data_IF_518893522910
#
_entry.id   IF_518893522910
#
_cell.length_a   1.000
_cell.length_b   1.000
_cell.length_c   1.000
_cell.angle_alpha   90.00
_cell.angle_beta   90.00
_cell.angle_gamma   90.00
#
_symmetry.space_group_name_H-M   'P 1'
#
loop_
_entity.id
_entity.type
_entity.pdbx_description
1 polymer ?
#
# COMPACT_ATOMS: atom_id res chain seq x y z
N UNK A 1 37.51 9.47 -40.36
CA UNK A 1 36.77 10.38 -39.20
C UNK A 1 35.16 10.19 -38.96
N UNK A 2 34.27 10.17 -40.00
CA UNK A 2 32.99 9.75 -40.43
C UNK A 2 32.75 8.68 -39.22
N UNK A 3 33.76 7.38 -39.56
CA UNK A 3 32.69 6.17 -38.53
C UNK A 3 33.15 6.53 -37.08
N UNK A 4 33.54 7.18 -36.37
CA UNK A 4 34.42 7.27 -35.11
C UNK A 4 33.13 8.52 -34.20
N UNK A 5 32.79 8.93 -35.14
CA UNK A 5 31.50 9.83 -34.79
C UNK A 5 29.88 9.56 -34.34
N UNK A 6 29.80 8.11 -35.46
CA UNK A 6 29.22 6.93 -35.35
C UNK A 6 28.45 6.23 -34.11
N UNK A 7 29.85 5.66 -33.77
CA UNK A 7 30.12 4.87 -32.45
C UNK A 7 29.58 5.69 -31.18
N UNK A 8 30.63 7.08 -30.95
CA UNK A 8 30.04 7.64 -29.95
C UNK A 8 28.56 8.48 -30.07
N UNK A 9 28.17 8.40 -31.26
CA UNK A 9 26.62 8.91 -30.80
C UNK A 9 25.73 7.49 -30.34
N UNK A 10 25.67 5.94 -30.64
CA UNK A 10 25.42 4.65 -30.25
C UNK A 10 25.57 4.74 -27.97
N UNK A 11 26.47 5.28 -28.23
CA UNK A 11 26.94 4.85 -26.73
C UNK A 11 26.10 5.77 -26.02
N UNK A 12 25.64 7.01 -26.22
CA UNK A 12 24.78 8.06 -25.01
C UNK A 12 23.25 7.37 -25.13
N UNK A 13 22.91 6.10 -25.42
CA UNK A 13 21.57 5.92 -25.65
C UNK A 13 21.18 5.00 -23.91
N UNK A 14 21.94 4.83 -23.70
CA UNK A 14 21.20 3.55 -22.12
C UNK A 14 21.91 4.22 -20.99
N UNK A 15 21.25 5.30 -20.74
CA UNK A 15 20.99 5.96 -19.41
C UNK A 15 19.48 6.05 -19.10
N UNK A 16 18.82 4.89 -19.08
CA UNK A 16 17.47 4.81 -18.88
C UNK A 16 17.74 5.10 -17.04
N UNK A 17 16.97 5.82 -16.76
CA UNK A 17 17.06 6.42 -15.67
C UNK A 17 16.26 5.22 -14.89
N UNK A 18 16.43 4.50 -14.13
CA UNK A 18 15.67 3.66 -13.16
C UNK A 18 14.73 4.49 -12.16
N UNK A 19 14.01 5.15 -12.83
CA UNK A 19 13.12 5.73 -11.82
C UNK A 19 12.45 4.71 -11.11
N UNK A 20 12.68 4.91 -9.46
CA UNK A 20 12.56 4.54 -8.16
C UNK A 20 10.78 4.27 -8.36
N UNK A 21 10.97 2.73 -8.08
CA UNK A 21 9.52 2.21 -8.24
C UNK A 21 8.62 3.12 -7.19
N UNK A 22 7.36 3.39 -7.00
CA UNK A 22 6.72 4.14 -5.94
C UNK A 22 4.94 3.17 -6.06
N UNK A 23 4.67 3.11 -5.07
CA UNK A 23 3.09 2.93 -5.14
C UNK A 23 2.39 3.72 -5.77
N UNK A 24 1.62 3.40 -6.54
CA UNK A 24 0.37 4.14 -6.79
C UNK A 24 -0.92 4.52 -6.21
N UNK A 25 -0.97 5.21 -5.27
CA UNK A 25 -1.96 5.72 -4.52
C UNK A 25 -2.89 6.26 -5.14
N UNK A 26 -4.48 5.98 -5.13
CA UNK A 26 -5.22 6.69 -5.37
C UNK A 26 -6.31 6.76 -4.49
N UNK A 27 -7.66 7.79 -4.55
CA UNK A 27 -9.06 7.36 -3.65
C UNK A 27 -9.44 5.69 -3.71
N UNK A 28 -10.41 6.15 -2.75
CA UNK A 28 -11.49 4.61 -2.90
C UNK A 28 -12.43 4.43 -4.01
N UNK A 29 -12.39 5.88 -4.47
CA UNK A 29 -13.96 5.68 -5.74
C UNK A 29 -12.61 5.39 -6.93
N UNK A 30 -11.76 6.07 -7.39
CA UNK A 30 -10.66 5.70 -8.33
C UNK A 30 -10.81 4.45 -7.94
N UNK A 31 -10.45 3.66 -6.80
CA UNK A 31 -10.16 2.25 -6.88
C UNK A 31 -11.36 0.90 -7.24
N UNK A 32 -12.45 1.61 -6.95
CA UNK A 32 -13.69 0.97 -6.91
C UNK A 32 -13.85 1.14 -9.00
N UNK A 33 -14.11 2.32 -9.35
CA UNK A 33 -14.25 2.48 -10.46
C UNK A 33 -13.27 1.24 -11.17
N UNK A 34 -11.73 0.99 -10.77
CA UNK A 34 -11.27 0.55 -11.86
C UNK A 34 -10.90 -1.40 -11.22
N UNK A 35 -11.42 -1.49 -10.59
CA UNK A 35 -12.30 -3.06 -9.90
C UNK A 35 -13.92 -3.47 -11.35
N UNK A 36 -14.12 -2.31 -11.30
CA UNK A 36 -15.43 -2.76 -12.02
C UNK A 36 -14.55 -3.19 -13.67
N UNK A 37 -13.94 -2.87 -14.31
CA UNK A 37 -12.91 -2.42 -15.52
C UNK A 37 -12.23 -4.02 -15.67
N UNK A 38 -11.20 -3.71 -14.41
CA UNK A 38 -9.85 -4.55 -14.19
C UNK A 38 -10.16 -5.13 -12.92
N UNK A 39 -10.84 -6.31 -12.26
CA UNK A 39 -10.87 -6.89 -11.07
C UNK A 39 -9.51 -6.99 -10.53
N UNK A 40 -9.62 -6.62 -9.08
CA UNK A 40 -7.76 -6.36 -8.50
C UNK A 40 -8.46 -6.26 -7.07
N UNK A 41 -7.27 -7.35 -6.53
CA UNK A 41 -7.51 -6.89 -5.25
C UNK A 41 -7.19 -5.20 -4.28
N UNK A 42 -7.58 -4.79 -3.25
CA UNK A 42 -7.68 -3.23 -3.03
C UNK A 42 -7.05 -3.87 -1.26
N UNK A 43 -6.07 -2.32 -1.57
CA UNK A 43 -5.19 -2.30 -0.05
C UNK A 43 -5.50 -0.95 0.56
N UNK A 44 -6.31 -0.84 1.28
CA UNK A 44 -6.30 0.52 2.10
C UNK A 44 -5.72 0.66 3.12
N UNK A 45 -4.52 1.78 3.03
CA UNK A 45 -3.69 2.52 3.97
C UNK A 45 -5.01 3.51 4.60
N UNK A 46 -5.62 3.24 6.00
CA UNK A 46 -6.24 3.69 6.91
C UNK A 46 -5.16 4.63 7.78
N UNK A 47 -5.11 5.93 7.67
CA UNK A 47 -4.12 7.04 8.46
C UNK A 47 -4.46 8.44 8.70
N UNK A 48 -3.90 8.94 9.91
CA UNK A 48 -4.16 10.37 10.07
C UNK A 48 -3.15 11.05 10.33
N UNK A 49 -3.14 12.66 9.52
CA UNK A 49 -1.86 13.63 9.71
C UNK A 49 -1.09 13.65 10.80
N UNK A 50 -1.43 13.17 11.90
CA UNK A 50 -0.62 13.54 13.14
C UNK A 50 -0.06 12.19 13.36
N UNK A 51 -0.29 10.89 12.76
CA UNK A 51 0.27 9.78 12.98
C UNK A 51 2.01 9.59 12.84
N UNK A 52 3.01 10.04 13.66
CA UNK A 52 4.00 9.62 13.37
C UNK A 52 4.33 8.23 12.90
N UNK A 53 3.93 7.02 13.37
CA UNK A 53 4.05 5.73 12.89
C UNK A 53 3.55 5.40 11.15
N UNK A 54 2.15 5.80 10.73
CA UNK A 54 2.39 6.16 9.23
C UNK A 54 2.87 6.65 8.76
N UNK A 55 3.87 8.13 8.86
CA UNK A 55 4.91 9.04 8.25
C UNK A 55 5.84 8.16 8.25
N UNK A 56 5.86 6.81 9.12
CA UNK A 56 7.11 6.25 9.34
C UNK A 56 7.35 4.78 8.55
N UNK A 57 6.31 4.90 8.20
CA UNK A 57 5.61 3.77 6.85
C UNK A 57 5.91 4.27 5.65
N UNK A 58 5.60 5.48 5.47
CA UNK A 58 4.96 6.01 4.23
C UNK A 58 6.68 6.06 3.76
N UNK A 59 7.49 6.78 4.71
CA UNK A 59 9.37 6.58 4.27
C UNK A 59 10.03 5.58 4.05
N UNK A 60 9.90 4.36 4.87
CA UNK A 60 10.32 3.17 5.00
C UNK A 60 9.92 2.05 3.96
N UNK A 61 8.74 1.39 4.49
CA UNK A 61 7.82 0.21 4.07
C UNK A 61 7.05 0.52 2.48
N UNK A 62 6.80 1.52 2.37
CA UNK A 62 6.08 2.08 1.23
C UNK A 62 6.73 2.47 0.22
N UNK A 63 8.18 2.97 0.58
CA UNK A 63 9.22 3.66 -0.36
C UNK A 63 9.95 2.96 -0.55
N UNK A 64 10.24 1.69 0.10
CA UNK A 64 10.82 0.51 -0.69
C UNK A 64 10.11 0.00 -2.22
N UNK A 65 11.53 -0.01 -3.06
CA UNK A 65 11.09 -0.49 -4.34
C UNK A 65 10.75 -1.64 -4.22
N UNK A 66 10.77 -2.62 -4.21
CA UNK A 66 10.66 -4.33 -4.15
C UNK A 66 8.73 -4.39 -3.70
N UNK A 67 8.54 -3.75 -2.71
CA UNK A 67 7.59 -3.75 -2.00
C UNK A 67 6.20 -2.86 -2.81
N UNK A 68 7.19 -1.74 -3.66
CA UNK A 68 6.15 -0.86 -4.39
C UNK A 68 5.51 -1.39 -6.00
N UNK A 69 6.79 -1.95 -6.14
CA UNK A 69 6.47 -2.85 -7.70
C UNK A 69 5.84 -4.02 -7.30
N UNK A 70 5.24 -4.94 -6.22
CA UNK A 70 4.61 -5.73 -6.09
C UNK A 70 3.05 -5.27 -5.36
N UNK A 71 3.19 -3.78 -4.88
CA UNK A 71 2.14 -3.84 -4.95
C UNK A 71 1.34 -3.00 -6.17
N UNK A 72 2.22 -2.42 -7.34
CA UNK A 72 1.30 -1.79 -8.34
C UNK A 72 0.60 -2.90 -9.17
N UNK A 73 1.40 -4.36 -9.03
CA UNK A 73 1.11 -5.58 -9.82
C UNK A 73 0.00 -6.29 -9.18
N UNK A 74 -0.22 -6.12 -8.01
CA UNK A 74 -1.59 -7.14 -7.16
C UNK A 74 -2.64 -6.39 -7.04
N UNK A 75 -2.42 -4.88 -6.51
CA UNK A 75 -3.39 -4.37 -5.74
C UNK A 75 -3.55 -2.91 -6.79
N UNK A 76 -5.02 -2.42 -5.99
CA UNK A 76 -5.24 -0.99 -6.09
C UNK A 76 -5.18 -0.39 -4.89
N UNK A 77 -4.11 0.44 -4.75
CA UNK A 77 -3.55 1.08 -3.52
C UNK A 77 -4.38 2.02 -3.35
N UNK A 78 -4.93 2.03 -1.91
CA UNK A 78 -5.70 3.14 -1.75
C UNK A 78 -5.22 3.86 -0.02
N UNK A 79 -4.96 5.51 -0.16
CA UNK A 79 -4.87 5.81 0.66
C UNK A 79 -6.10 6.70 1.12
N UNK A 80 -6.77 6.43 2.55
CA UNK A 80 -7.53 7.19 3.30
C UNK A 80 -7.14 7.69 4.66
N UNK A 81 -7.43 8.99 4.70
CA UNK A 81 -7.65 9.70 5.39
C UNK A 81 -8.40 9.82 6.68
N UNK A 82 -8.44 9.25 7.58
CA UNK A 82 -9.09 8.83 8.55
C UNK A 82 -10.21 10.32 9.27
N UNK A 83 -9.04 11.49 8.98
CA UNK A 83 -10.03 12.60 9.77
C UNK A 83 -10.35 13.68 8.60
N UNK A 84 -10.36 12.74 7.16
CA UNK A 84 -11.37 13.58 6.45
C UNK A 84 -12.28 14.27 6.04
N UNK A 85 -12.89 15.85 6.05
CA UNK A 85 -14.19 16.09 6.25
C UNK A 85 -14.43 15.97 4.68
N UNK A 86 -14.26 15.51 3.69
CA UNK A 86 -15.02 15.10 2.15
C UNK A 86 -16.12 14.19 2.22
N UNK A 87 -16.93 13.95 1.09
CA UNK A 87 -17.96 13.15 0.94
C UNK A 87 -17.20 11.94 0.17
N UNK A 88 -17.31 10.77 0.69
CA UNK A 88 -16.78 9.60 -0.24
C UNK A 88 -17.84 8.94 -0.41
N UNK A 89 -17.87 8.49 -1.74
CA UNK A 89 -18.76 7.63 -1.97
C UNK A 89 -18.37 6.56 -2.49
N UNK A 90 -18.64 5.26 -1.60
CA UNK A 90 -18.23 3.57 -1.88
C UNK A 90 -19.27 2.77 -1.80
N UNK A 91 -19.43 2.18 -2.89
CA UNK A 91 -20.53 0.67 -2.86
C UNK A 91 -21.85 1.62 -3.12
N UNK A 92 -21.88 3.08 -3.57
CA UNK A 92 -23.41 3.17 -3.73
C UNK A 92 -23.41 4.30 -2.59
N UNK A 93 -23.17 3.93 -1.10
CA UNK A 93 -23.45 4.45 -0.64
C UNK A 93 -22.49 6.16 0.12
N UNK A 94 -22.91 6.80 0.03
CA UNK A 94 -22.25 8.38 0.88
C UNK A 94 -21.95 8.34 2.07
N UNK A 95 -20.45 8.40 2.60
CA UNK A 95 -19.87 8.62 3.65
C UNK A 95 -19.50 9.99 3.60
N UNK A 96 -19.95 10.64 4.67
CA UNK A 96 -19.36 11.82 5.68
C UNK A 96 -18.55 11.91 6.50
N UNK A 97 -17.86 13.43 6.52
CA UNK A 97 -16.83 13.36 7.89
C UNK A 97 -17.70 13.57 8.93
N UNK A 98 -17.02 13.48 9.96
CA UNK A 98 -17.54 14.14 11.41
C UNK A 98 -17.30 15.16 12.01
N UNK A 99 -17.19 16.41 12.17
CA UNK A 99 -17.08 17.20 13.03
C UNK A 99 -17.63 16.58 14.62
N UNK A 100 -16.70 17.15 15.31
CA UNK A 100 -17.04 17.31 17.04
C UNK A 100 -17.57 18.57 17.77
N UNK A 101 -18.43 18.25 18.69
CA UNK A 101 -18.49 19.27 19.21
C UNK A 101 -17.87 20.70 19.29
N UNK A 102 -16.40 20.23 19.91
CA UNK A 102 -15.56 21.11 19.83
C UNK A 102 -14.95 21.54 18.83
N UNK A 103 -15.33 21.72 17.87
CA UNK A 103 -15.01 21.93 16.17
C UNK A 103 -14.01 21.30 15.37
N UNK A 104 -13.63 19.89 15.96
CA UNK A 104 -12.34 19.28 15.52
C UNK A 104 -12.49 18.58 14.22
N UNK A 105 -12.15 18.16 13.58
CA UNK A 105 -12.43 16.76 12.94
C UNK A 105 -11.94 15.69 13.89
N UNK A 106 -13.59 14.83 13.58
CA UNK A 106 -13.57 13.40 14.30
C UNK A 106 -12.62 12.64 12.87
N UNK A 107 -13.05 10.86 13.30
CA UNK A 107 -13.05 9.76 12.65
C UNK A 107 -14.20 9.99 11.51
N UNK A 108 -13.78 9.62 9.87
CA UNK A 108 -14.81 9.93 9.35
C UNK A 108 -15.88 8.83 9.50
N UNK A 109 -16.69 8.77 8.72
CA UNK A 109 -17.80 7.40 8.66
C UNK A 109 -17.16 6.35 7.96
N UNK A 110 -16.44 6.47 6.74
CA UNK A 110 -16.21 5.31 6.03
C UNK A 110 -15.03 4.83 6.78
N UNK A 111 -14.18 5.02 7.48
CA UNK A 111 -12.83 4.65 7.77
C UNK A 111 -13.27 4.12 9.51
N UNK A 112 -14.37 4.43 10.07
CA UNK A 112 -14.56 4.06 10.82
C UNK A 112 -15.51 2.41 11.01
N UNK A 113 -16.20 2.66 9.18
CA UNK A 113 -16.64 1.39 9.02
C UNK A 113 -15.95 0.26 8.63
N UNK A 114 -14.96 0.58 7.77
CA UNK A 114 -13.81 -0.73 7.10
C UNK A 114 -13.14 -0.89 8.61
N UNK A 115 -12.67 -0.12 9.32
CA UNK A 115 -11.86 -0.42 10.78
C UNK A 115 -12.83 -1.45 11.76
N UNK A 116 -14.03 -1.36 11.45
CA UNK A 116 -15.22 -1.80 13.05
C UNK A 116 -15.11 -1.35 13.91
N UNK A 117 -15.06 -0.26 13.72
CA UNK A 117 -15.48 0.48 14.85
C UNK A 117 -13.88 0.82 15.96
N UNK A 118 -12.80 -0.26 15.53
CA UNK A 118 -11.47 -0.02 16.24
C UNK A 118 -10.51 1.24 15.63
N UNK A 119 -10.67 2.13 16.06
CA UNK A 119 -9.43 3.25 15.83
C UNK A 119 -8.37 3.03 16.31
N UNK A 120 -7.36 2.38 15.58
CA UNK A 120 -5.67 2.76 15.31
C UNK A 120 -5.34 3.20 14.54
N UNK A 121 -3.93 3.81 14.41
CA UNK A 121 -3.70 4.12 12.77
C UNK A 121 -1.97 4.20 12.82
N UNK A 122 -1.51 3.38 12.04
CA UNK A 122 -1.36 2.97 10.92
C UNK A 122 -2.50 1.51 11.11
N UNK A 123 -3.62 1.55 10.04
CA UNK A 123 -4.08 -0.01 9.83
C UNK A 123 -4.30 -0.28 8.41
N UNK A 124 -4.42 -1.33 8.12
CA UNK A 124 -4.24 -1.75 6.31
C UNK A 124 -6.00 -2.71 6.60
N UNK A 125 -6.75 -2.68 5.22
CA UNK A 125 -7.74 -3.30 4.86
C UNK A 125 -7.67 -3.77 3.77
N UNK A 126 -7.40 -4.81 3.61
CA UNK A 126 -7.50 -5.52 2.29
C UNK A 126 -8.99 -6.13 1.83
N UNK A 127 -9.04 -5.90 0.97
CA UNK A 127 -10.23 -6.06 0.44
C UNK A 127 -9.89 -7.46 -1.11
N UNK A 128 -10.60 -8.18 -1.52
CA UNK A 128 -10.88 -8.75 -2.37
C UNK A 128 -11.63 -8.62 -3.93
N UNK A 129 -11.69 -8.54 -4.94
CA UNK A 129 -12.14 -8.02 -6.26
C UNK A 129 -13.60 -7.87 -6.20
N UNK A 130 -14.18 -8.31 -5.11
CA UNK A 130 -15.57 -8.15 -5.12
C UNK A 130 -15.42 -7.12 -4.22
N UNK A 131 -14.86 -6.25 -3.77
CA UNK A 131 -14.79 -5.27 -2.55
C UNK A 131 -15.36 -5.56 -1.62
N UNK A 132 -15.41 -7.08 -0.88
CA UNK A 132 -15.59 -7.50 0.36
C UNK A 132 -13.90 -7.32 1.36
N UNK A 133 -14.31 -6.75 2.51
CA UNK A 133 -13.45 -6.53 3.54
C UNK A 133 -13.05 -8.02 3.97
N UNK A 134 -11.51 -8.71 3.74
CA UNK A 134 -10.81 -9.36 3.98
C UNK A 134 -10.46 -9.77 5.33
N UNK A 135 -9.74 -9.08 5.44
CA UNK A 135 -8.50 -8.44 6.82
C UNK A 135 -8.44 -7.46 7.01
N UNK A 136 -8.16 -6.58 8.27
CA UNK A 136 -8.11 -5.12 9.04
C UNK A 136 -7.00 -6.03 10.27
N UNK A 137 -5.79 -5.39 9.54
CA UNK A 137 -4.71 -5.50 10.01
C UNK A 137 -3.74 -4.06 10.91
N UNK A 138 -3.85 -3.89 12.03
CA UNK A 138 -3.27 -2.60 12.86
C UNK A 138 -2.33 -2.76 12.71
N UNK A 139 -1.46 -1.22 13.07
CA UNK A 139 -0.16 -1.02 13.53
C UNK A 139 1.08 -1.09 12.39
N UNK A 140 1.83 -0.68 12.65
CA UNK A 140 3.06 -0.61 12.13
C UNK A 140 3.52 -1.30 11.57
N UNK A 141 4.22 -1.79 10.71
CA UNK A 141 4.66 -3.27 9.89
C UNK A 141 5.91 -2.46 8.93
N UNK A 142 7.11 -3.29 9.57
CA UNK A 142 8.16 -2.95 8.41
C UNK A 142 8.21 -4.14 6.92
N UNK A 143 9.11 -3.57 6.66
CA UNK A 143 9.37 -4.39 5.02
C UNK A 143 9.19 -5.81 4.97
N UNK A 144 9.84 -6.55 5.98
CA UNK A 144 10.13 -8.02 6.66
C UNK A 144 8.44 -7.97 6.41
N UNK A 145 7.82 -7.94 7.68
CA UNK A 145 6.49 -7.83 8.20
C UNK A 145 5.83 -8.08 7.01
N UNK A 146 5.90 -6.75 6.00
CA UNK A 146 5.09 -6.00 5.17
C UNK A 146 4.64 -7.42 3.62
N UNK A 147 5.62 -7.45 3.20
CA UNK A 147 6.27 -8.30 2.18
C UNK A 147 5.19 -9.46 2.28
N UNK A 148 5.50 -10.50 3.50
CA UNK A 148 4.76 -11.54 3.37
C UNK A 148 3.43 -11.79 3.28
N UNK A 149 2.94 -10.70 3.99
CA UNK A 149 1.67 -10.01 4.40
C UNK A 149 1.07 -10.22 3.04
N UNK A 150 1.62 -9.27 2.17
CA UNK A 150 0.90 -8.66 0.91
C UNK A 150 1.04 -9.59 -0.49
N UNK A 151 2.15 -10.86 -0.09
CA UNK A 151 2.12 -11.73 -0.70
C UNK A 151 1.18 -13.25 -0.57
N UNK A 152 0.84 -13.18 0.85
CA UNK A 152 -0.38 -14.05 0.97
C UNK A 152 -1.87 -14.10 0.61
N UNK A 153 -2.06 -12.45 0.20
CA UNK A 153 -2.90 -11.84 -0.14
C UNK A 153 -3.05 -11.73 -1.93
N UNK A 154 -2.11 -11.06 -1.99
CA UNK A 154 -2.09 -10.92 -3.58
C UNK A 154 -1.73 -11.91 -4.52
N UNK A 155 -1.23 -13.07 -4.11
CA UNK A 155 -1.18 -14.35 -4.63
C UNK A 155 -2.28 -15.22 -4.20
N UNK A 156 -3.34 -14.85 -3.71
CA UNK A 156 -4.67 -15.36 -2.87
C UNK A 156 -4.26 -16.64 -2.24
N UNK A 157 -3.08 -16.81 -1.78
CA UNK A 157 -2.63 -18.20 -1.16
C UNK A 157 -3.68 -18.38 0.09
N UNK A 158 -4.11 -17.32 0.36
CA UNK A 158 -4.84 -17.32 1.65
C UNK A 158 -6.37 -18.34 1.29
N UNK A 159 -6.59 -18.57 -0.02
CA UNK A 159 -7.23 -19.56 -0.40
C UNK A 159 -6.88 -21.04 -0.22
N UNK A 160 -5.89 -20.90 0.41
CA UNK A 160 -4.91 -22.49 -0.01
C UNK A 160 -4.91 -23.07 1.14
N UNK A 161 -4.04 -22.39 2.25
CA UNK A 161 -3.31 -22.65 3.09
C UNK A 161 -3.44 -21.36 4.38
N UNK A 162 -3.03 -21.92 5.46
CA UNK A 162 -2.44 -20.88 6.66
C UNK A 162 -1.59 -19.67 6.74
N UNK A 163 -1.51 -18.76 6.98
CA UNK A 163 -0.87 -18.02 7.38
C UNK A 163 0.93 -18.23 8.25
N UNK A 164 0.30 -19.09 9.51
CA UNK A 164 1.49 -19.71 9.87
C UNK A 164 2.52 -21.00 8.90
N UNK A 165 1.33 -21.42 7.99
CA UNK A 165 1.88 -22.57 6.80
C UNK A 165 2.81 -21.36 6.10
N UNK A 166 2.29 -20.93 5.26
CA UNK A 166 2.89 -19.88 4.22
C UNK A 166 4.09 -19.43 4.60
N UNK A 167 4.32 -18.78 6.20
CA UNK A 167 5.37 -18.02 6.41
C UNK A 167 6.72 -18.57 6.71
N UNK A 168 6.15 -19.85 7.04
CA UNK A 168 7.43 -21.00 6.80
C UNK A 168 8.33 -21.54 5.84
N UNK A 169 7.20 -21.23 4.54
CA UNK A 169 8.39 -21.61 3.53
C UNK A 169 8.17 -20.17 2.56
N UNK A 170 7.79 -18.94 3.05
CA UNK A 170 8.22 -17.78 2.81
C UNK A 170 9.24 -17.28 2.15
N UNK A 171 9.65 -17.26 1.13
CA UNK A 171 11.34 -16.61 0.43
C UNK A 171 10.91 -15.01 0.10
N UNK A 172 11.43 -14.22 0.80
CA UNK A 172 11.40 -12.62 0.81
C UNK A 172 12.67 -12.55 -0.64
N UNK A 173 12.27 -11.60 -1.07
CA UNK A 173 12.91 -10.87 -2.57
C UNK A 173 13.06 -9.51 -2.04
N UNK A 174 13.10 -8.97 -0.38
CA UNK A 174 13.88 -7.75 -0.24
C UNK A 174 15.14 -8.62 -0.51
N UNK A 175 16.08 -7.36 -0.34
CA UNK A 175 17.36 -7.71 -0.42
C UNK A 175 17.88 -7.83 0.74
N UNK A 176 18.99 -9.26 1.25
CA UNK A 176 19.43 -9.47 2.77
C UNK A 176 19.84 -7.76 3.32
N UNK A 177 19.57 -7.28 4.29
CA UNK A 177 20.50 -6.40 5.37
C UNK A 177 21.42 -6.94 5.54
N UNK A 178 22.85 -5.85 5.01
CA UNK A 178 24.18 -5.84 5.13
C UNK A 178 24.13 -5.86 6.46
N UNK A 179 25.02 -6.80 7.04
CA UNK A 179 25.04 -6.56 8.43
C UNK A 179 25.41 -4.96 8.75
N UNK A 180 25.10 -4.41 9.16
CA UNK A 180 25.82 -2.88 9.28
C UNK A 180 26.34 -3.04 10.12
N UNK A 181 27.72 -3.29 10.49
CA UNK A 181 29.14 -3.60 11.03
C UNK A 181 29.13 -3.31 12.41
N UNK A 182 28.93 -3.87 13.03
CA UNK A 182 29.09 -3.68 14.31
C UNK A 182 30.27 -2.85 14.96
N UNK A 183 30.42 -1.89 15.02
CA UNK A 183 31.43 -0.65 15.19
C UNK A 183 31.24 0.09 16.33
N UNK A 184 31.72 -0.64 17.50
CA UNK A 184 31.78 -0.44 18.80
C UNK A 184 31.80 1.43 18.60
#
# INVERSE_FOLDING_TARGET
MKKLIVITLLAMMSMSAIAQEKINWMSIEEAEARCVEEPRMIFIDVYTDWCGWCKRMDKSTFANPVIAKYMNEHFYAVKLNAETSDTITFQGQQYVGYVREDGRQGTHRLARTLLNGRMSYPSYVIMNEEMRALQVIPGYQNEKAFEPMMHFFGDKVYLEMSSEDFLRDFKSELEPEEASDQKQ
#
